data_IF_420523172059
#
_entry.id   IF_420523172059
#
_cell.length_a   1.000
_cell.length_b   1.000
_cell.length_c   1.000
_cell.angle_alpha   90.00
_cell.angle_beta   90.00
_cell.angle_gamma   90.00
#
_symmetry.space_group_name_H-M   'P 1'
#
loop_
_entity.id
_entity.type
_entity.pdbx_description
1 polymer ?
#
# COMPACT_ATOMS: atom_id res chain seq x y z
N UNK A 1 -9.28 13.34 -3.17
CA UNK A 1 -9.26 12.02 -3.46
C UNK A 1 -8.81 11.17 -2.30
N UNK A 2 -9.87 10.19 -2.00
CA UNK A 2 -9.47 9.27 -0.87
C UNK A 2 -8.27 8.36 -0.75
N UNK A 3 -7.74 8.43 -0.25
CA UNK A 3 -6.59 7.02 -0.07
C UNK A 3 -7.13 5.63 0.64
N UNK A 4 -7.42 4.73 -0.59
CA UNK A 4 -7.66 3.15 -0.09
C UNK A 4 -7.07 2.87 1.18
N UNK A 5 -7.89 2.35 2.01
CA UNK A 5 -7.59 2.02 3.37
C UNK A 5 -8.70 0.06 4.00
N UNK A 6 -7.52 -0.29 4.34
CA UNK A 6 -7.93 -2.17 4.04
C UNK A 6 -6.64 -2.73 5.17
N UNK A 7 -7.43 -4.06 5.47
CA UNK A 7 -6.06 -4.79 6.49
C UNK A 7 -5.63 -5.76 5.72
N UNK A 8 -5.13 -6.24 6.47
CA UNK A 8 -5.05 -7.60 5.98
C UNK A 8 -3.73 -8.55 7.30
N UNK A 9 -4.38 -9.68 7.97
CA UNK A 9 -3.65 -10.35 8.55
C UNK A 9 -3.57 -8.97 9.86
N UNK A 10 -4.86 -8.22 10.08
CA UNK A 10 -4.54 -7.25 11.43
C UNK A 10 -3.29 -5.85 11.19
N UNK A 11 -3.19 -6.02 9.93
CA UNK A 11 -2.41 -4.90 9.01
C UNK A 11 -3.00 -3.85 8.70
N UNK A 12 -2.50 -2.38 8.84
CA UNK A 12 -3.44 -1.85 8.20
C UNK A 12 -2.49 -1.57 7.28
N UNK A 13 -3.48 -1.55 6.15
CA UNK A 13 -2.83 -0.90 4.63
C UNK A 13 -2.76 0.67 4.45
N UNK A 14 -2.54 1.53 3.51
CA UNK A 14 -3.03 2.55 2.93
C UNK A 14 -2.71 3.08 1.70
N UNK A 15 -3.08 2.89 0.59
CA UNK A 15 -2.83 3.17 -0.93
C UNK A 15 -2.81 4.04 -1.49
N UNK A 16 -2.20 5.51 -1.50
CA UNK A 16 -2.49 6.80 -2.04
C UNK A 16 -2.03 6.62 -3.46
N UNK A 17 -3.05 7.11 -4.29
CA UNK A 17 -2.70 7.23 -5.94
C UNK A 17 -2.52 8.50 -6.80
N UNK A 18 -1.80 8.49 -6.95
CA UNK A 18 -1.33 10.01 -8.12
C UNK A 18 -1.41 9.62 -9.40
N UNK A 19 -1.96 10.59 -10.22
CA UNK A 19 -1.69 10.70 -11.44
C UNK A 19 -0.37 11.23 -12.33
N UNK A 20 0.41 10.30 -13.01
CA UNK A 20 1.15 11.26 -13.18
C UNK A 20 0.95 12.14 -14.79
N UNK A 21 0.11 12.13 -15.21
CA UNK A 21 -0.64 12.50 -16.39
C UNK A 21 -1.40 11.00 -17.34
N UNK A 22 -0.32 10.10 -17.89
CA UNK A 22 -0.79 9.03 -18.94
C UNK A 22 -0.87 7.84 -17.82
N UNK A 23 -0.50 8.46 -16.48
CA UNK A 23 -0.34 6.94 -15.87
C UNK A 23 -0.50 7.13 -14.56
N UNK A 24 -1.38 6.26 -13.77
CA UNK A 24 -1.17 6.29 -11.79
C UNK A 24 -0.37 5.35 -11.15
N UNK A 25 0.48 6.41 -10.49
CA UNK A 25 1.43 5.90 -9.68
C UNK A 25 0.45 5.26 -8.19
N UNK A 26 1.13 4.93 -7.27
CA UNK A 26 0.64 4.45 -5.70
C UNK A 26 1.92 4.51 -5.10
N UNK A 27 1.69 5.31 -3.59
CA UNK A 27 2.63 5.35 -2.58
C UNK A 27 1.54 4.16 -1.72
N UNK A 28 2.12 3.32 -1.21
CA UNK A 28 1.73 2.42 -0.33
C UNK A 28 2.50 2.39 1.16
N UNK A 29 1.42 2.36 2.35
CA UNK A 29 2.33 2.42 3.29
C UNK A 29 1.56 1.66 4.23
N UNK A 30 1.98 0.58 5.46
CA UNK A 30 1.48 -0.48 6.22
C UNK A 30 2.27 -0.24 7.64
N UNK A 31 0.72 -0.23 8.47
CA UNK A 31 1.25 -0.50 9.78
C UNK A 31 0.76 -2.00 10.23
N UNK A 32 2.03 -2.36 11.33
CA UNK A 32 1.87 -3.30 11.95
C UNK A 32 0.79 -3.65 12.81
N UNK A 33 0.18 -4.75 13.40
CA UNK A 33 -0.44 -4.87 14.09
C UNK A 33 -0.56 -4.04 15.40
N UNK A 34 -1.80 -3.23 15.68
CA UNK A 34 -1.60 -2.01 17.28
C UNK A 34 -1.08 -1.02 16.63
N UNK A 35 -0.78 -0.54 15.58
CA UNK A 35 0.04 1.05 15.56
C UNK A 35 0.13 1.20 14.76
N UNK A 36 -0.20 2.47 14.37
CA UNK A 36 -0.72 3.54 13.63
C UNK A 36 -0.37 4.86 14.06
N UNK A 37 0.00 5.75 13.06
CA UNK A 37 0.35 7.32 13.04
C UNK A 37 1.61 7.34 12.41
N UNK A 38 1.67 8.43 11.69
CA UNK A 38 3.09 8.73 10.89
C UNK A 38 4.21 7.94 11.25
N UNK A 39 4.99 7.85 12.08
CA UNK A 39 5.88 7.29 13.04
C UNK A 39 6.40 5.99 12.61
N UNK A 40 5.17 5.06 12.74
CA UNK A 40 4.99 3.55 12.52
C UNK A 40 4.83 3.44 10.80
N UNK A 41 4.44 4.42 10.40
CA UNK A 41 4.03 3.97 9.32
C UNK A 41 5.12 3.29 8.32
N UNK A 42 5.39 2.12 7.49
CA UNK A 42 6.56 1.48 6.40
C UNK A 42 6.28 1.32 5.31
N UNK A 43 6.68 2.19 4.23
CA UNK A 43 6.89 2.23 3.28
C UNK A 43 6.86 0.58 2.21
N UNK A 44 5.90 0.34 1.45
CA UNK A 44 6.46 -0.36 0.80
C UNK A 44 7.29 -0.71 -0.34
N UNK A 45 7.75 -1.23 -0.68
CA UNK A 45 8.75 -0.88 -2.05
C UNK A 45 7.81 -0.47 -3.31
N UNK A 46 7.30 0.11 -4.19
CA UNK A 46 6.47 0.04 -5.21
C UNK A 46 6.29 0.99 -5.96
N UNK A 47 6.99 0.43 -7.18
CA UNK A 47 7.39 1.35 -8.56
C UNK A 47 7.03 1.14 -10.13
N UNK A 48 5.21 0.54 -9.92
CA UNK A 48 4.86 -0.03 -10.76
C UNK A 48 3.47 1.41 -11.22
N UNK A 49 3.89 1.47 -12.21
CA UNK A 49 2.43 2.64 -13.41
C UNK A 49 0.99 1.51 -13.21
N UNK A 50 0.48 2.46 -13.50
CA UNK A 50 -0.58 1.55 -13.80
C UNK A 50 -1.78 2.71 -14.69
N UNK A 51 -2.53 1.92 -15.99
CA UNK A 51 -3.10 2.88 -16.99
C UNK A 51 -4.73 3.64 -16.16
N UNK A 52 -4.97 3.57 -14.69
CA UNK A 52 -6.08 3.92 -13.77
C UNK A 52 -5.68 3.61 -12.67
N UNK A 53 -6.74 4.79 -12.04
CA UNK A 53 -6.68 4.52 -10.31
C UNK A 53 -6.78 3.60 -10.05
N UNK A 54 -8.04 2.95 -10.35
CA UNK A 54 -8.63 1.63 -10.05
C UNK A 54 -7.21 0.41 -9.97
N UNK A 55 -6.59 0.26 -11.08
CA UNK A 55 -5.67 -0.49 -11.28
C UNK A 55 -4.38 -0.23 -10.10
N UNK A 56 -4.16 1.29 -10.22
CA UNK A 56 -2.91 1.66 -9.25
C UNK A 56 -3.23 1.00 -8.18
N UNK A 57 -4.60 1.58 -7.56
CA UNK A 57 -4.93 0.80 -5.92
C UNK A 57 -5.00 -0.74 -5.72
N UNK A 58 -5.57 -1.22 -7.14
CA UNK A 58 -5.38 -2.79 -7.35
C UNK A 58 -3.91 -3.83 -6.51
N UNK A 59 -2.91 -3.09 -7.72
CA UNK A 59 -1.63 -3.43 -7.90
C UNK A 59 -0.88 -2.72 -6.43
N UNK A 60 -0.98 -1.75 -5.53
CA UNK A 60 -0.52 -1.11 -4.54
C UNK A 60 -1.24 -2.05 -3.77
N UNK A 61 -2.28 -2.75 -3.18
CA UNK A 61 -2.65 -3.37 -2.23
C UNK A 61 -1.90 -5.03 -2.35
N UNK A 62 -1.78 -5.44 -3.75
CA UNK A 62 -1.00 -6.65 -3.73
C UNK A 62 0.10 -6.23 -3.32
N UNK A 63 0.60 -5.46 -3.55
CA UNK A 63 2.09 -5.18 -3.03
C UNK A 63 2.09 -5.10 -1.49
N UNK A 64 1.39 -4.79 -0.93
CA UNK A 64 1.23 -4.71 0.38
C UNK A 64 1.16 -5.80 0.95
N UNK A 65 -0.20 -6.46 0.66
CA UNK A 65 -0.05 -8.38 0.99
C UNK A 65 1.47 -9.30 0.90
N UNK A 66 1.75 -9.10 -0.45
CA UNK A 66 3.00 -9.75 -0.01
C UNK A 66 4.25 -9.50 0.83
N UNK A 67 4.25 -7.71 0.74
CA UNK A 67 5.03 -7.18 1.57
C UNK A 67 5.12 -7.76 2.97
N UNK A 68 3.58 -7.61 3.88
CA UNK A 68 3.19 -7.99 4.78
C UNK A 68 3.66 -9.77 4.68
N UNK A 69 3.42 -10.48 3.93
CA UNK A 69 3.24 -12.27 4.01
C UNK A 69 4.62 -12.01 4.42
N UNK A 70 5.57 -11.33 3.88
CA UNK A 70 7.10 -11.87 4.00
C UNK A 70 7.78 -11.05 5.08
N UNK A 71 7.26 -9.86 5.37
CA UNK A 71 7.39 -9.70 6.90
C UNK A 71 6.59 -10.83 8.14
N UNK A 72 5.56 -11.32 7.98
CA UNK A 72 5.08 -12.14 8.61
C UNK A 72 5.76 -13.54 9.13
N UNK A 73 6.36 -13.64 7.85
CA UNK A 73 7.18 -15.27 7.52
C UNK A 73 8.61 -14.72 8.38
N UNK A 74 8.95 -13.67 8.47
CA UNK A 74 10.26 -13.56 9.33
C UNK A 74 9.71 -13.87 10.55
N UNK A 75 8.91 -13.38 11.18
CA UNK A 75 8.91 -13.30 12.45
C UNK A 75 8.35 -14.44 13.04
#
# INVERSE_FOLDING_TARGET
>A
MRPLETEYKDWTIRVITRSTGRAWSALVEVWVPGKSGDKDARLVPYNVTSQSEKAAQETGRIAAVRFIDAEAAKG
#
